data_IF_582523845841
#
_entry.id   IF_582523845841
#
_cell.length_a   1.000
_cell.length_b   1.000
_cell.length_c   1.000
_cell.angle_alpha   90.00
_cell.angle_beta   90.00
_cell.angle_gamma   90.00
#
_symmetry.space_group_name_H-M   'P 1'
#
loop_
_entity.id
_entity.type
_entity.pdbx_description
1 polymer ?
#
# COMPACT_ATOMS: atom_id res chain seq x y z
N UNK A 1 4.76 12.72 -11.50
CA UNK A 1 3.32 11.22 -12.27
C UNK A 1 2.48 11.78 -13.34
N UNK A 2 2.77 11.02 -14.87
CA UNK A 2 1.53 10.87 -15.67
C UNK A 2 0.97 9.76 -15.19
N UNK A 3 -0.06 10.02 -16.07
CA UNK A 3 -1.19 8.81 -15.64
C UNK A 3 -1.41 7.23 -17.10
N UNK A 4 -0.31 7.33 -17.63
CA UNK A 4 0.40 6.57 -18.56
C UNK A 4 1.29 5.29 -17.78
N UNK A 5 1.88 5.76 -16.37
CA UNK A 5 2.51 5.31 -15.56
C UNK A 5 1.83 3.74 -14.60
N UNK A 6 0.36 4.55 -14.27
CA UNK A 6 -0.14 3.69 -13.87
C UNK A 6 -1.48 2.92 -14.45
N UNK A 7 -1.21 3.27 -16.25
CA UNK A 7 -2.33 2.54 -16.65
C UNK A 7 -1.78 1.34 -17.29
N UNK A 8 0.05 1.31 -17.15
CA UNK A 8 0.56 0.16 -18.01
C UNK A 8 0.82 -0.45 -16.78
N UNK A 9 1.05 -0.43 -15.77
CA UNK A 9 1.06 -1.14 -14.58
C UNK A 9 0.16 -1.97 -14.18
N UNK A 10 -1.40 -1.66 -13.92
CA UNK A 10 -2.53 -2.41 -14.41
C UNK A 10 -2.71 -3.12 -15.61
N UNK A 11 -1.87 -2.76 -16.71
CA UNK A 11 -2.42 -3.47 -17.66
C UNK A 11 -1.51 -4.96 -17.67
N UNK A 12 -0.47 -4.40 -17.36
CA UNK A 12 0.85 -5.80 -17.12
C UNK A 12 0.35 -6.92 -15.95
N UNK A 13 -0.38 -6.55 -14.84
CA UNK A 13 -0.82 -6.77 -13.49
C UNK A 13 -2.06 -8.01 -14.23
N UNK A 14 -3.00 -6.97 -14.95
CA UNK A 14 -4.16 -7.92 -15.60
C UNK A 14 -3.44 -8.81 -16.20
N UNK A 15 -3.26 -8.70 -17.34
CA UNK A 15 -2.57 -9.53 -18.25
C UNK A 15 -2.02 -10.64 -17.41
N UNK A 16 -0.84 -10.40 -16.44
CA UNK A 16 -0.19 -11.45 -15.75
C UNK A 16 -1.08 -12.50 -14.70
N UNK A 17 -2.17 -11.66 -14.77
CA UNK A 17 -2.98 -12.98 -13.51
C UNK A 17 -4.05 -13.79 -14.59
N UNK A 18 -4.54 -13.27 -15.78
CA UNK A 18 -5.56 -13.46 -16.81
C UNK A 18 -4.27 -14.73 -17.48
N UNK A 19 -3.21 -14.64 -17.59
CA UNK A 19 -2.07 -15.60 -17.76
C UNK A 19 -2.24 -16.99 -16.91
N UNK A 20 -1.91 -16.64 -15.75
CA UNK A 20 -2.19 -17.65 -14.65
C UNK A 20 -3.92 -18.10 -13.97
N UNK A 21 -4.98 -17.53 -14.40
CA UNK A 21 -5.89 -17.36 -13.93
C UNK A 21 -6.26 -19.82 -13.91
N UNK A 22 -5.88 -19.78 -15.79
CA UNK A 22 -6.50 -21.16 -16.02
C UNK A 22 -5.46 -22.19 -14.65
N UNK A 23 -4.54 -21.96 -14.66
CA UNK A 23 -3.59 -23.09 -13.66
C UNK A 23 -4.45 -23.18 -12.05
N UNK A 24 -5.23 -22.39 -12.14
CA UNK A 24 -5.41 -21.99 -10.64
C UNK A 24 -6.70 -23.45 -9.76
N UNK A 25 -6.10 -23.33 -8.83
CA UNK A 25 -7.28 -24.72 -8.27
C UNK A 25 -8.47 -24.17 -7.93
N UNK A 26 -9.46 -25.48 -8.23
CA UNK A 26 -11.14 -24.85 -8.73
C UNK A 26 -11.31 -24.37 -7.07
N UNK A 27 -11.01 -25.03 -6.04
CA UNK A 27 -11.00 -24.70 -4.53
C UNK A 27 -10.32 -23.58 -3.92
N UNK A 28 -9.45 -23.15 -4.70
CA UNK A 28 -8.51 -22.01 -3.95
C UNK A 28 -9.22 -20.92 -4.27
N UNK A 29 -9.17 -19.43 -3.31
CA UNK A 29 -9.62 -18.52 -3.45
C UNK A 29 -9.03 -17.26 -3.88
N UNK A 30 -9.53 -17.14 -5.11
CA UNK A 30 -9.50 -16.41 -6.02
C UNK A 30 -8.89 -14.70 -5.87
N UNK A 31 -10.15 -14.41 -4.25
CA UNK A 31 -9.35 -13.01 -3.86
C UNK A 31 -8.21 -12.66 -3.44
N UNK A 32 -8.26 -13.97 -2.61
CA UNK A 32 -6.43 -13.92 -2.09
C UNK A 32 -5.53 -13.81 -3.41
N UNK A 33 -6.01 -14.89 -3.81
CA UNK A 33 -4.75 -15.22 -5.28
C UNK A 33 -4.62 -13.97 -6.17
N UNK A 34 -5.58 -13.38 -6.29
CA UNK A 34 -5.60 -11.99 -7.45
C UNK A 34 -4.82 -11.15 -6.49
N UNK A 35 -4.93 -10.35 -5.13
CA UNK A 35 -4.52 -9.62 -4.03
C UNK A 35 -3.11 -10.17 -4.27
N UNK A 36 -2.52 -11.55 -4.01
CA UNK A 36 -0.91 -12.06 -4.35
C UNK A 36 -1.10 -12.06 -5.44
N UNK A 37 -1.27 -11.63 -6.70
CA UNK A 37 -0.46 -11.73 -7.88
C UNK A 37 -0.49 -9.75 -7.77
N UNK A 38 -1.29 -9.13 -7.71
CA UNK A 38 -1.14 -7.72 -7.90
C UNK A 38 -0.24 -6.72 -6.59
N UNK A 39 -0.32 -7.83 -5.59
CA UNK A 39 1.04 -7.13 -4.80
C UNK A 39 2.46 -7.97 -5.27
N UNK A 40 2.26 -8.99 -5.49
CA UNK A 40 3.77 -9.39 -6.21
C UNK A 40 3.96 -8.08 -7.15
N UNK A 41 2.85 -7.96 -8.23
CA UNK A 41 3.81 -7.08 -9.55
C UNK A 41 3.76 -5.69 -8.95
N UNK A 42 3.48 -4.85 -7.99
CA UNK A 42 3.80 -3.71 -7.13
C UNK A 42 5.02 -3.26 -6.62
N UNK A 43 5.39 -4.81 -6.33
CA UNK A 43 6.70 -5.18 -5.25
C UNK A 43 7.86 -5.07 -6.95
N UNK A 44 7.71 -5.88 -7.77
CA UNK A 44 8.33 -6.14 -9.11
C UNK A 44 8.59 -4.57 -9.62
N UNK A 45 7.62 -3.55 -9.81
CA UNK A 45 7.78 -2.55 -10.37
C UNK A 45 8.31 -1.70 -9.39
N UNK A 46 7.75 -1.79 -8.37
CA UNK A 46 8.87 -0.72 -7.75
C UNK A 46 10.41 -0.72 -7.01
N UNK A 47 10.80 -2.42 -7.88
CA UNK A 47 12.23 -2.62 -7.41
C UNK A 47 12.69 -2.55 -8.89
N UNK A 48 11.93 -2.61 -10.09
CA UNK A 48 12.22 -2.64 -11.12
C UNK A 48 12.60 -0.50 -11.20
N UNK A 49 11.73 0.02 -10.84
CA UNK A 49 11.81 1.76 -11.05
C UNK A 49 13.19 1.82 -10.20
N UNK A 50 13.30 1.22 -9.23
CA UNK A 50 14.56 1.44 -8.29
C UNK A 50 15.82 0.85 -8.58
N UNK A 51 15.89 0.00 -9.51
CA UNK A 51 16.93 -0.25 -10.48
C UNK A 51 17.18 0.49 -11.81
N UNK A 52 16.14 1.48 -12.15
CA UNK A 52 16.26 1.95 -13.54
C UNK A 52 16.07 3.87 -13.38
N UNK A 53 16.40 4.14 -12.00
CA UNK A 53 16.94 5.95 -11.90
C UNK A 53 17.55 6.24 -12.92
N UNK A 54 16.65 6.58 -14.16
CA UNK A 54 17.05 7.63 -15.52
C UNK A 54 16.78 9.16 -14.72
N UNK A 55 17.24 10.17 -14.47
CA UNK A 55 17.41 11.27 -13.95
C UNK A 55 16.55 12.10 -15.11
N UNK A 56 15.58 12.54 -15.23
CA UNK A 56 14.57 13.64 -16.07
C UNK A 56 14.23 14.78 -15.03
N UNK A 57 14.73 15.90 -15.56
CA UNK A 57 14.52 17.53 -15.31
C UNK A 57 12.81 17.44 -15.51
N UNK A 58 12.47 18.56 -14.22
CA UNK A 58 11.48 19.73 -14.36
C UNK A 58 9.97 18.30 -14.21
N UNK A 59 9.05 18.79 -13.28
CA UNK A 59 8.11 18.41 -13.13
C UNK A 59 7.00 19.59 -13.21
N UNK A 60 5.74 19.99 -13.97
CA UNK A 60 5.67 20.99 -13.47
C UNK A 60 4.40 20.83 -12.37
N UNK A 61 4.35 22.29 -11.71
CA UNK A 61 3.98 22.61 -10.89
C UNK A 61 2.11 22.87 -11.19
N UNK A 62 1.65 21.31 -10.49
CA UNK A 62 0.26 21.56 -10.20
C UNK A 62 -0.30 21.91 -8.87
N UNK A 63 -1.28 22.99 -8.47
CA UNK A 63 -1.92 23.30 -7.22
C UNK A 63 -2.68 22.24 -6.43
N UNK A 64 -2.13 21.30 -6.29
CA UNK A 64 -3.38 20.06 -5.79
C UNK A 64 -3.64 20.58 -4.23
N UNK A 65 -5.15 21.01 -3.97
CA UNK A 65 -6.23 21.83 -3.14
C UNK A 65 -5.64 20.64 -2.19
N UNK A 66 -5.45 21.13 -0.97
CA UNK A 66 -5.14 20.93 0.12
C UNK A 66 -5.90 19.06 0.78
N UNK A 67 -5.94 18.37 0.01
CA UNK A 67 -6.38 17.04 0.24
C UNK A 67 -5.31 16.23 0.84
N UNK A 68 -3.76 16.31 -0.21
CA UNK A 68 -2.77 15.58 -0.29
C UNK A 68 -2.11 15.85 1.52
N UNK A 69 -1.94 16.64 1.78
CA UNK A 69 -1.12 16.60 3.58
C UNK A 69 -1.50 15.26 4.33
N UNK A 70 -2.98 14.69 4.23
CA UNK A 70 -3.49 14.06 5.38
C UNK A 70 -3.20 12.35 4.75
N UNK A 71 -2.95 12.10 3.35
CA UNK A 71 -2.98 11.12 3.05
C UNK A 71 -1.42 10.62 2.36
N UNK A 72 -0.65 11.74 2.55
CA UNK A 72 0.70 11.89 2.70
C UNK A 72 1.08 11.36 3.97
N UNK A 73 0.72 12.01 5.05
CA UNK A 73 1.00 11.69 7.03
C UNK A 73 0.61 10.17 6.69
N UNK A 74 -0.34 9.71 6.09
CA UNK A 74 -0.81 8.31 6.53
C UNK A 74 0.21 7.45 5.31
N UNK A 75 0.55 7.70 4.70
CA UNK A 75 1.32 6.95 4.02
C UNK A 75 2.65 6.48 4.33
N UNK A 76 3.62 7.75 4.91
CA UNK A 76 4.34 8.12 5.67
C UNK A 76 4.27 7.16 6.74
N UNK A 77 3.16 7.19 7.42
CA UNK A 77 3.08 6.31 8.96
C UNK A 77 2.78 4.25 8.78
N UNK A 78 2.53 4.25 7.61
CA UNK A 78 2.74 2.92 6.79
C UNK A 78 3.91 2.74 6.67
N UNK A 79 4.63 3.51 6.15
CA UNK A 79 6.07 2.93 5.60
C UNK A 79 6.75 2.57 6.69
N UNK A 80 6.80 3.50 7.55
CA UNK A 80 7.61 3.01 8.96
C UNK A 80 7.15 2.04 10.00
N UNK A 81 5.80 1.16 9.28
CA UNK A 81 5.69 -0.13 9.89
C UNK A 81 6.75 -1.35 9.41
N UNK A 82 7.19 -2.01 10.19
CA UNK A 82 7.04 -3.51 9.73
C UNK A 82 6.55 -3.90 8.81
N UNK A 83 7.26 -4.27 8.08
CA UNK A 83 6.68 -5.44 6.59
C UNK A 83 5.53 -5.98 6.74
N UNK A 84 5.43 -7.00 7.98
CA UNK A 84 4.66 -7.96 7.98
C UNK A 84 2.97 -7.26 8.38
N UNK A 85 3.52 -6.17 9.37
CA UNK A 85 2.55 -5.23 9.97
C UNK A 85 2.12 -4.73 9.06
N UNK A 86 2.95 -4.11 8.06
CA UNK A 86 2.19 -2.94 7.02
C UNK A 86 1.25 -4.01 5.90
N UNK A 87 1.70 -4.89 5.75
CA UNK A 87 1.08 -5.80 4.69
C UNK A 87 -0.48 -6.35 5.43
N UNK A 88 -0.59 -7.08 6.59
CA UNK A 88 -1.35 -7.86 7.32
C UNK A 88 -2.64 -6.54 7.35
N UNK A 89 -2.09 -5.12 7.55
CA UNK A 89 -3.43 -3.76 7.73
C UNK A 89 -3.34 -3.76 6.05
N UNK A 90 -2.93 -3.88 5.45
CA UNK A 90 -3.75 -3.84 4.01
C UNK A 90 -4.06 -4.43 2.91
N UNK A 91 -3.83 -6.21 3.35
CA UNK A 91 -4.30 -7.18 2.96
C UNK A 91 -5.63 -7.46 4.26
N UNK A 92 -6.08 -7.22 4.88
CA UNK A 92 -7.35 -6.92 6.12
C UNK A 92 -8.79 -6.03 5.49
N UNK A 93 -7.85 -4.54 5.97
CA UNK A 93 -8.73 -3.88 5.35
C UNK A 93 -8.89 -3.01 4.19
N UNK A 94 -7.74 -3.04 3.50
CA UNK A 94 -8.23 -2.88 2.30
C UNK A 94 -8.68 -3.40 1.19
N UNK A 95 -7.94 -4.84 1.22
CA UNK A 95 -8.07 -5.71 0.32
C UNK A 95 -9.69 -6.84 0.67
N UNK A 96 -9.90 -6.44 1.82
CA UNK A 96 -10.87 -7.01 2.70
C UNK A 96 -10.55 -8.51 2.98
N UNK A 97 -9.48 -9.41 2.80
CA UNK A 97 -9.17 -10.49 3.01
C UNK A 97 -9.45 -10.80 4.33
N UNK A 98 -10.43 -12.34 4.83
CA UNK A 98 -10.16 -12.52 5.88
C UNK A 98 -8.40 -12.87 6.53
N UNK A 99 -8.57 -13.06 7.64
CA UNK A 99 -7.05 -13.28 8.47
C UNK A 99 -6.44 -15.26 7.76
N UNK A 100 -6.96 -15.76 7.55
CA UNK A 100 -6.83 -17.05 7.20
C UNK A 100 -6.35 -17.18 6.00
N UNK A 101 -6.79 -16.02 4.66
CA UNK A 101 -6.07 -15.30 3.53
C UNK A 101 -4.73 -15.05 3.46
N UNK A 102 -4.84 -13.93 4.66
CA UNK A 102 -4.07 -13.35 4.90
C UNK A 102 -2.24 -14.17 5.68
N UNK A 103 -2.85 -14.67 6.39
CA UNK A 103 -1.99 -15.80 6.77
C UNK A 103 -1.54 -17.04 5.81
N UNK A 104 -2.04 -17.13 4.58
CA UNK A 104 -1.65 -17.94 3.84
C UNK A 104 -0.60 -17.41 2.47
N UNK A 105 -1.06 -15.52 2.56
CA UNK A 105 -0.10 -14.86 1.72
C UNK A 105 0.97 -14.47 2.34
N UNK A 106 0.88 -14.28 3.78
CA UNK A 106 2.39 -13.80 4.51
C UNK A 106 3.13 -14.95 4.70
N UNK A 107 2.84 -15.89 5.47
CA UNK A 107 3.36 -17.39 5.68
C UNK A 107 3.27 -17.31 7.26
N UNK A 108 2.55 -18.15 7.54
CA UNK A 108 2.51 -18.23 9.63
C UNK A 108 0.79 -18.64 9.89
N UNK A 109 0.65 -18.47 11.10
CA UNK A 109 -0.84 -19.25 11.43
C UNK A 109 -1.81 -17.83 11.53
N UNK A 110 -3.08 -17.94 11.36
CA UNK A 110 -4.09 -16.92 11.42
C UNK A 110 -4.11 -16.02 12.52
N UNK A 111 -3.28 -16.82 13.88
CA UNK A 111 -3.60 -16.03 15.17
C UNK A 111 -2.14 -14.84 14.70
N UNK A 112 -1.39 -15.14 14.35
CA UNK A 112 -0.10 -14.37 13.87
C UNK A 112 -0.03 -13.29 12.49
N UNK A 113 -1.24 -13.54 11.74
CA UNK A 113 -1.91 -12.39 11.27
C UNK A 113 -2.55 -11.62 11.61
N UNK A 114 -3.69 -11.66 12.76
CA UNK A 114 -4.25 -11.34 13.11
C UNK A 114 -3.44 -10.68 14.53
N UNK A 115 -2.34 -10.79 14.92
CA UNK A 115 -1.74 -10.18 15.58
C UNK A 115 -0.77 -9.03 14.99
N UNK A 116 -0.43 -9.75 14.07
CA UNK A 116 0.04 -8.40 13.38
C UNK A 116 -0.33 -7.15 12.51
N UNK A 117 -1.96 -7.73 12.58
CA UNK A 117 -2.69 -6.64 11.76
C UNK A 117 -3.01 -5.57 12.78
N UNK A 118 -3.03 -6.18 14.29
CA UNK A 118 -3.65 -5.47 15.65
C UNK A 118 -2.09 -4.63 15.99
N UNK A 119 -1.20 -5.00 16.00
CA UNK A 119 0.26 -4.60 15.98
C UNK A 119 0.25 -3.13 15.28
N UNK A 120 -0.07 -3.50 13.86
CA UNK A 120 0.15 -2.41 12.90
C UNK A 120 -0.50 -1.32 13.35
N UNK A 121 -2.02 -1.58 13.65
CA UNK A 121 -3.02 -0.56 13.77
C UNK A 121 -2.72 0.11 15.13
N UNK A 122 -2.35 -0.54 16.27
CA UNK A 122 -1.98 -0.02 17.33
C UNK A 122 -1.00 1.17 16.95
N UNK A 123 0.69 0.69 16.35
CA UNK A 123 1.56 1.66 15.67
C UNK A 123 0.93 2.91 14.97
N UNK A 124 -0.17 2.74 13.99
CA UNK A 124 -0.64 4.05 13.07
C UNK A 124 -1.19 4.67 14.17
N UNK A 125 -1.81 4.28 15.32
CA UNK A 125 -2.24 5.45 16.02
C UNK A 125 -2.28 5.86 16.83
N UNK A 126 -0.93 5.59 17.24
CA UNK A 126 -0.27 6.50 18.19
C UNK A 126 1.00 7.40 17.00
N UNK A 127 1.74 7.15 16.05
CA UNK A 127 2.27 7.77 14.51
C UNK A 127 1.39 8.71 14.12
N UNK A 128 0.08 7.92 13.86
CA UNK A 128 -0.40 9.22 12.68
C UNK A 128 -1.23 10.50 13.15
N UNK A 129 -1.64 10.09 14.53
CA UNK A 129 -2.26 10.98 15.66
C UNK A 129 -0.79 12.29 15.65
N UNK A 130 0.10 11.69 16.24
CA UNK A 130 1.23 12.67 16.68
C UNK A 130 1.68 13.51 15.53
N UNK A 131 1.55 13.30 13.91
CA UNK A 131 1.88 13.97 12.80
C UNK A 131 1.08 14.71 12.56
N UNK A 132 0.06 14.36 12.69
CA UNK A 132 -1.86 15.42 11.99
C UNK A 132 -2.14 16.41 13.38
N UNK A 133 -1.71 16.02 14.65
CA UNK A 133 -1.53 17.34 15.66
C UNK A 133 -0.28 18.36 15.35
N UNK A 134 1.11 17.99 14.70
CA UNK A 134 2.01 19.16 14.22
C UNK A 134 1.51 20.17 13.33
N UNK A 135 1.37 19.36 12.33
CA UNK A 135 0.67 20.44 11.06
C UNK A 135 -0.47 21.42 11.28
N UNK A 136 -1.40 21.02 12.39
CA UNK A 136 -2.20 22.07 12.59
C UNK A 136 -1.96 22.90 13.42
N UNK A 137 -0.71 23.11 14.61
CA UNK A 137 0.05 23.49 15.16
C UNK A 137 0.49 24.93 14.86
N UNK A 138 0.93 24.24 13.77
CA UNK A 138 2.03 25.91 12.73
C UNK A 138 1.35 26.85 11.81
N UNK A 139 -0.17 26.92 11.84
CA UNK A 139 -0.88 27.54 11.02
C UNK A 139 -1.81 28.56 11.71
N UNK A 140 -1.35 29.22 13.21
CA UNK A 140 -2.03 29.96 13.86
C UNK A 140 -1.13 31.14 14.28
N UNK A 141 0.01 31.25 13.48
CA UNK A 141 0.74 32.26 13.61
C UNK A 141 0.92 33.21 12.47
N UNK A 142 -0.06 33.26 11.85
CA UNK A 142 -0.27 35.24 10.71
C UNK A 142 -1.54 35.74 11.02
N UNK A 143 -1.61 36.94 11.70
CA UNK A 143 -2.49 38.07 11.53
C UNK A 143 -1.86 39.31 12.08
N UNK A 144 -1.98 40.41 11.54
CA UNK A 144 -2.05 41.14 10.68
C UNK A 144 -1.00 41.82 9.34
#
# INVERSE_FOLDING_TARGET
>A
MGPIDADDAWSETFLAAMKAYPDLPADANIEAWLVTVAHRKAIDITRARSRHAIPTDTVPETPAAARHDRDDDLADALERLPTKQRQAVAYHYLAGLPYADVAAILGGSTDAARRAAADGIAALRRTYRNGSAAVSTSRRGVTP
#
